data_IF_893893689435
#
_entry.id   IF_893893689435
#
_cell.length_a   1.000
_cell.length_b   1.000
_cell.length_c   1.000
_cell.angle_alpha   90.00
_cell.angle_beta   90.00
_cell.angle_gamma   90.00
#
_symmetry.space_group_name_H-M   'P 1'
#
loop_
_entity.id
_entity.type
_entity.pdbx_description
1 polymer ?
#
# COMPACT_ATOMS: atom_id res chain seq x y z
N UNK A 1 4.12 -1.81 -15.05
CA UNK A 1 4.26 -0.78 -15.97
C UNK A 1 5.29 -0.98 -16.88
N UNK A 2 4.30 -1.03 -18.59
CA UNK A 2 5.48 -1.46 -19.07
C UNK A 2 5.92 -0.82 -20.51
N UNK A 3 5.08 0.36 -20.54
CA UNK A 3 4.68 1.39 -21.41
C UNK A 3 5.42 3.01 -20.61
N UNK A 4 6.41 3.13 -20.45
CA UNK A 4 6.90 4.77 -19.40
C UNK A 4 6.77 5.58 -20.32
N UNK A 5 6.51 5.30 -22.03
CA UNK A 5 6.24 6.74 -22.70
C UNK A 5 5.07 7.09 -22.79
N UNK A 6 3.86 6.38 -22.19
CA UNK A 6 2.57 6.47 -21.88
C UNK A 6 2.08 7.47 -21.14
N UNK A 7 3.18 7.88 -20.11
CA UNK A 7 2.70 8.87 -19.06
C UNK A 7 3.69 10.40 -19.68
N UNK A 8 4.66 10.86 -20.81
CA UNK A 8 5.14 11.45 -21.08
C UNK A 8 4.28 12.86 -21.05
N UNK A 9 2.94 12.83 -22.25
CA UNK A 9 2.19 13.91 -22.10
C UNK A 9 1.80 14.42 -21.16
N UNK A 10 1.70 13.45 -20.05
CA UNK A 10 0.79 13.87 -18.31
C UNK A 10 1.52 14.40 -17.43
N UNK A 11 2.76 13.96 -18.08
CA UNK A 11 4.06 14.85 -17.02
C UNK A 11 4.48 16.33 -17.10
N UNK A 12 4.26 16.26 -18.76
CA UNK A 12 4.86 17.56 -19.39
C UNK A 12 4.05 18.91 -18.37
N UNK A 13 5.21 19.33 -18.46
CA UNK A 13 4.83 20.45 -17.24
C UNK A 13 4.39 20.96 -16.55
N UNK A 14 4.86 19.61 -15.72
CA UNK A 14 4.44 19.12 -14.45
C UNK A 14 5.65 19.46 -13.36
N UNK A 15 5.15 20.28 -12.13
CA UNK A 15 6.80 20.69 -10.95
C UNK A 15 6.80 19.67 -10.19
N UNK A 16 6.53 18.46 -10.04
CA UNK A 16 6.12 17.30 -9.77
C UNK A 16 4.86 16.53 -9.76
N UNK A 17 5.01 15.18 -9.60
CA UNK A 17 4.03 13.85 -10.04
C UNK A 17 3.24 12.93 -8.58
N UNK A 18 2.28 12.90 -8.58
CA UNK A 18 1.82 12.37 -7.14
C UNK A 18 1.26 10.75 -8.04
N UNK A 19 2.12 9.52 -7.82
CA UNK A 19 1.96 8.05 -8.45
C UNK A 19 1.27 7.75 -7.23
N UNK A 20 -0.35 7.56 -6.85
CA UNK A 20 -1.45 6.83 -6.24
C UNK A 20 -1.71 5.60 -6.78
N UNK A 21 -1.64 5.70 -7.93
CA UNK A 21 -2.68 4.43 -8.71
C UNK A 21 -1.26 2.97 -8.30
N UNK A 22 -1.91 2.16 -7.95
CA UNK A 22 -1.32 0.80 -7.82
C UNK A 22 -2.38 -0.39 -8.18
N UNK A 23 -1.79 -0.91 -9.20
CA UNK A 23 -2.65 -2.06 -9.74
C UNK A 23 -2.72 -3.19 -8.58
N UNK A 24 -3.88 -3.56 -8.22
CA UNK A 24 -4.57 -4.36 -7.22
C UNK A 24 -4.75 -5.69 -7.84
N UNK A 25 -3.81 -6.77 -8.27
CA UNK A 25 -4.16 -8.21 -8.68
C UNK A 25 -5.09 -8.71 -7.34
N UNK A 26 -5.97 -8.87 -6.73
CA UNK A 26 -6.52 -9.25 -5.52
C UNK A 26 -6.86 -10.96 -6.23
N UNK A 27 -5.85 -11.53 -6.08
CA UNK A 27 -5.89 -13.14 -6.50
C UNK A 27 -6.93 -13.24 -4.67
N UNK A 28 -8.02 -14.21 -4.66
CA UNK A 28 -8.47 -14.65 -3.77
C UNK A 28 -8.22 -15.84 -3.22
N UNK A 29 -7.20 -15.71 -2.91
CA UNK A 29 -6.69 -16.72 -1.34
C UNK A 29 -7.48 -17.26 -0.06
N UNK A 30 -7.78 -18.01 0.26
CA UNK A 30 -9.37 -18.19 0.92
C UNK A 30 -8.35 -17.69 2.51
N UNK A 31 -9.33 -16.56 3.48
CA UNK A 31 -8.61 -15.70 4.27
C UNK A 31 -8.86 -17.28 5.63
N UNK A 32 -8.19 -17.27 6.48
CA UNK A 32 -8.27 -17.92 7.64
C UNK A 32 -8.48 -16.97 8.83
N UNK A 33 -9.51 -16.54 9.00
CA UNK A 33 -9.14 -15.16 9.98
C UNK A 33 -9.38 -15.31 11.17
N UNK A 34 -8.80 -16.64 11.78
CA UNK A 34 -8.97 -16.83 12.67
C UNK A 34 -8.01 -16.31 14.42
N UNK A 35 -6.65 -16.17 13.12
CA UNK A 35 -5.15 -15.89 14.19
C UNK A 35 -5.04 -13.96 13.47
N UNK A 36 -6.05 -13.14 13.79
CA UNK A 36 -5.10 -11.66 13.93
C UNK A 36 -4.12 -11.57 14.25
N UNK A 37 -3.07 -11.99 14.25
CA UNK A 37 -1.64 -11.67 15.04
C UNK A 37 -1.48 -10.58 14.38
N UNK A 38 -1.65 -8.93 15.07
CA UNK A 38 -0.82 -7.95 14.57
C UNK A 38 0.48 -7.79 14.11
N UNK A 39 0.34 -7.43 12.77
CA UNK A 39 2.06 -7.63 12.16
C UNK A 39 3.25 -7.10 12.64
N UNK A 40 3.11 -6.23 14.16
CA UNK A 40 4.02 -5.97 14.74
C UNK A 40 4.54 -6.55 15.93
N UNK A 41 4.88 -7.70 16.33
CA UNK A 41 5.69 -8.23 17.16
C UNK A 41 6.78 -7.47 17.75
N UNK A 42 6.36 -7.00 19.15
CA UNK A 42 7.28 -6.41 19.79
C UNK A 42 7.76 -4.84 19.42
N UNK A 43 7.25 -4.44 18.64
CA UNK A 43 7.58 -2.61 18.28
C UNK A 43 6.58 -1.74 18.91
N UNK A 44 6.62 -1.08 20.20
CA UNK A 44 5.22 -0.37 20.17
C UNK A 44 5.32 0.80 19.15
N UNK A 45 6.65 1.49 18.59
CA UNK A 45 6.96 2.48 17.55
C UNK A 45 7.52 2.34 16.72
N UNK A 46 6.90 2.56 15.59
CA UNK A 46 7.01 2.34 14.07
C UNK A 46 7.40 3.59 13.28
N UNK A 47 8.41 3.75 12.84
CA UNK A 47 8.86 5.21 12.25
C UNK A 47 9.16 4.81 10.51
N UNK A 48 10.23 5.84 9.68
CA UNK A 48 10.62 5.40 7.90
C UNK A 48 11.57 4.95 8.52
N UNK A 49 12.13 3.87 9.54
CA UNK A 49 13.42 3.69 9.47
C UNK A 49 13.14 1.80 9.10
N UNK A 50 11.61 1.37 10.11
CA UNK A 50 11.19 0.12 10.12
C UNK A 50 10.39 -0.13 8.51
N UNK A 51 10.46 -1.38 7.93
CA UNK A 51 10.24 -2.45 6.82
C UNK A 51 9.42 -3.65 7.28
N UNK A 52 8.28 -4.08 6.34
CA UNK A 52 7.50 -5.12 6.73
C UNK A 52 8.65 -6.20 5.89
N UNK A 53 8.70 -7.94 6.93
CA UNK A 53 9.10 -8.45 6.58
C UNK A 53 8.34 -9.58 5.68
N UNK A 54 8.40 -9.42 4.52
CA UNK A 54 8.35 -10.14 3.22
C UNK A 54 7.74 -11.81 3.87
N UNK A 55 8.86 -12.14 4.20
CA UNK A 55 8.72 -13.85 4.55
C UNK A 55 7.93 -13.84 5.70
N UNK A 56 7.60 -13.57 6.58
CA UNK A 56 6.69 -13.39 7.49
C UNK A 56 5.31 -13.06 7.21
N UNK A 57 5.10 -11.82 6.30
CA UNK A 57 4.06 -11.92 5.87
C UNK A 57 3.43 -13.12 4.88
N UNK A 58 4.24 -13.43 4.14
CA UNK A 58 3.71 -14.51 2.98
C UNK A 58 3.16 -16.11 4.03
N UNK A 59 4.41 -15.98 5.23
CA UNK A 59 4.16 -17.34 6.50
C UNK A 59 2.88 -16.99 7.31
N UNK A 60 2.70 -16.08 7.53
CA UNK A 60 1.52 -15.45 8.55
C UNK A 60 0.06 -15.86 7.75
N UNK A 61 0.29 -15.14 6.69
CA UNK A 61 -1.13 -14.83 5.91
C UNK A 61 -2.02 -14.20 6.81
N UNK A 62 -1.15 -13.01 7.08
CA UNK A 62 -2.28 -11.80 7.64
C UNK A 62 -3.30 -11.39 6.83
N UNK A 63 -4.58 -10.22 7.04
CA UNK A 63 -5.31 -9.68 6.27
C UNK A 63 -4.95 -9.34 5.32
N UNK A 64 -5.11 -9.12 4.14
CA UNK A 64 -4.14 -8.88 2.61
C UNK A 64 -2.78 -8.87 2.38
N UNK A 65 -2.38 -9.83 2.17
CA UNK A 65 -0.99 -10.28 3.06
C UNK A 65 -0.37 -9.88 1.29
N UNK A 66 -1.15 -10.28 -0.04
CA UNK A 66 -0.59 -9.79 -1.30
C UNK A 66 -0.39 -7.92 -1.27
N UNK A 67 -1.33 -7.59 -1.09
CA UNK A 67 -1.02 -5.49 -0.23
C UNK A 67 0.08 -5.65 0.36
N UNK A 68 0.66 -6.00 1.53
CA UNK A 68 1.74 -6.03 2.42
C UNK A 68 2.92 -6.04 1.83
N UNK A 69 3.13 -7.19 0.73
CA UNK A 69 4.03 -7.46 0.29
C UNK A 69 4.18 -6.57 -1.03
N UNK A 70 3.29 -5.99 -1.70
CA UNK A 70 3.47 -5.57 -2.98
C UNK A 70 3.77 -3.94 -3.03
N UNK A 71 3.43 -3.14 -1.45
CA UNK A 71 3.47 -2.06 -0.78
C UNK A 71 5.10 -1.80 -0.64
N UNK A 72 5.35 -3.16 0.18
CA UNK A 72 6.81 -2.97 0.81
C UNK A 72 8.29 -3.43 -0.30
N UNK A 73 7.60 -3.96 -1.51
CA UNK A 73 8.38 -4.59 -2.68
C UNK A 73 8.62 -3.47 -3.56
N UNK A 74 7.64 -2.54 -4.03
CA UNK A 74 7.52 -1.60 -4.41
C UNK A 74 7.94 -0.21 -4.63
N UNK A 75 7.94 -0.31 -2.77
CA UNK A 75 8.17 1.54 -2.53
C UNK A 75 9.58 1.25 -2.23
N UNK A 76 10.84 -0.33 -1.92
CA UNK A 76 11.60 -0.10 -1.97
C UNK A 76 12.46 -0.32 -3.16
N UNK A 77 11.82 -0.49 -3.91
CA UNK A 77 12.41 -0.70 -5.80
C UNK A 77 12.21 0.60 -6.00
N UNK A 78 11.14 1.61 -5.55
CA UNK A 78 11.00 2.89 -6.21
C UNK A 78 11.97 3.60 -5.41
N UNK A 79 12.21 3.88 -4.15
CA UNK A 79 13.68 4.10 -3.32
C UNK A 79 14.92 3.90 -3.91
N UNK A 80 15.08 2.81 -4.46
CA UNK A 80 16.59 2.46 -4.85
C UNK A 80 16.77 3.28 -6.46
N UNK A 81 15.50 3.05 -7.40
CA UNK A 81 15.49 3.55 -8.46
C UNK A 81 15.61 4.99 -8.29
N UNK A 82 14.45 5.60 -7.84
CA UNK A 82 15.08 7.20 -7.47
C UNK A 82 16.59 7.50 -7.24
N UNK A 83 17.36 7.00 -6.20
CA UNK A 83 18.80 7.27 -5.83
C UNK A 83 19.41 7.05 -7.20
N UNK A 84 18.81 5.87 -8.07
CA UNK A 84 19.85 5.74 -9.22
C UNK A 84 19.92 6.73 -10.47
N UNK A 85 18.69 7.80 -10.31
CA UNK A 85 18.08 8.42 -11.23
C UNK A 85 18.19 9.97 -10.59
N UNK A 86 18.95 9.91 -9.33
CA UNK A 86 18.95 11.49 -8.48
C UNK A 86 17.39 12.12 -8.57
N UNK A 87 16.44 11.28 -8.75
CA UNK A 87 14.89 11.95 -8.63
C UNK A 87 14.76 12.34 -7.10
N UNK A 88 14.61 13.25 -6.74
CA UNK A 88 13.89 13.67 -5.45
C UNK A 88 12.66 12.90 -5.28
N UNK A 89 12.51 11.82 -4.95
CA UNK A 89 11.18 10.99 -3.94
C UNK A 89 11.00 11.39 -2.60
N UNK A 90 9.25 11.56 -2.43
CA UNK A 90 9.28 11.19 -0.98
C UNK A 90 7.78 10.06 -1.24
N UNK A 91 8.03 9.10 0.17
CA UNK A 91 7.02 8.36 0.12
C UNK A 91 6.09 8.34 1.45
N UNK A 92 4.95 8.20 0.85
CA UNK A 92 4.20 7.99 1.97
C UNK A 92 3.39 7.21 2.65
N UNK A 93 3.72 6.71 3.64
CA UNK A 93 3.07 5.41 4.43
C UNK A 93 1.64 5.96 4.99
N UNK A 94 0.43 5.19 4.13
CA UNK A 94 -0.57 6.20 4.56
C UNK A 94 -1.17 4.31 5.77
N UNK A 95 -2.07 5.14 6.54
CA UNK A 95 -2.37 4.15 7.42
C UNK A 95 -4.11 3.91 6.81
N UNK A 96 -5.12 3.27 7.76
CA UNK A 96 -5.91 3.16 7.32
C UNK A 96 -6.77 4.22 7.19
N UNK A 97 -7.17 4.40 5.70
CA UNK A 97 -7.86 5.95 5.15
C UNK A 97 -9.46 5.64 5.75
N UNK A 98 -9.91 6.67 6.80
CA UNK A 98 -11.36 6.43 6.59
C UNK A 98 -12.09 8.50 6.68
N UNK A 99 -13.46 8.70 5.65
CA UNK A 99 -13.45 9.58 6.08
C UNK A 99 -14.59 9.66 4.52
N UNK A 100 -14.94 11.12 4.25
CA UNK A 100 -15.94 11.52 2.66
C UNK A 100 -15.13 10.71 1.91
N UNK A 101 -15.99 10.11 0.93
CA UNK A 101 -15.16 10.10 -0.23
C UNK A 101 -16.31 10.57 -1.37
N UNK A 102 -15.58 11.09 -2.65
CA UNK A 102 -16.05 11.40 -3.75
C UNK A 102 -16.50 10.56 -4.69
N UNK A 103 -16.11 8.82 -4.42
CA UNK A 103 -16.27 8.54 -5.44
C UNK A 103 -17.59 7.06 -5.66
N UNK A 104 -18.01 7.08 -6.90
CA UNK A 104 -19.07 5.97 -6.98
C UNK A 104 -19.40 4.93 -5.42
N UNK A 105 -18.19 4.49 -5.86
CA UNK A 105 -18.48 3.23 -4.57
C UNK A 105 -17.55 3.71 -3.07
N UNK A 106 -17.78 3.07 -2.17
CA UNK A 106 -17.51 3.38 -1.23
C UNK A 106 -15.99 2.29 -0.84
N UNK A 107 -15.00 3.22 -1.09
CA UNK A 107 -13.68 2.84 -0.66
C UNK A 107 -13.52 1.51 0.19
N UNK A 108 -12.28 0.25 0.16
CA UNK A 108 -12.38 -0.52 0.48
C UNK A 108 -12.41 -0.62 2.43
N UNK A 109 -11.56 0.29 2.54
CA UNK A 109 -10.86 0.44 3.41
C UNK A 109 -12.05 1.63 4.84
N UNK A 110 -13.02 2.40 4.04
CA UNK A 110 -13.94 3.04 4.34
C UNK A 110 -15.28 1.79 5.15
N UNK A 111 -15.00 1.12 4.07
CA UNK A 111 -16.07 0.01 4.15
C UNK A 111 -15.72 -1.50 5.29
N UNK A 112 -14.83 -1.83 5.70
CA UNK A 112 -13.99 -2.36 6.78
C UNK A 112 -14.52 -1.69 7.92
N UNK A 113 -13.78 -0.16 8.08
CA UNK A 113 -13.72 0.53 9.10
C UNK A 113 -15.33 0.95 9.60
N UNK A 114 -16.63 0.83 8.86
CA UNK A 114 -18.04 1.31 8.99
C UNK A 114 -18.72 -0.11 9.47
N UNK A 115 -17.92 -1.48 9.11
CA UNK A 115 -18.26 -2.93 9.50
C UNK A 115 -17.68 -3.22 11.29
N UNK A 116 -16.72 -2.51 11.08
CA UNK A 116 -16.41 -2.90 12.64
C UNK A 116 -17.10 -1.77 13.61
N UNK A 117 -17.54 -0.30 13.05
CA UNK A 117 -18.41 0.74 13.95
C UNK A 117 -19.93 -0.23 13.92
N UNK A 118 -20.02 -0.63 13.20
CA UNK A 118 -21.68 -0.88 13.05
C UNK A 118 -22.05 -2.61 12.72
N UNK A 119 -21.25 -3.17 12.76
CA UNK A 119 -21.28 -4.87 12.88
C UNK A 119 -22.13 -5.62 11.94
N UNK A 120 -21.79 -4.88 10.76
CA UNK A 120 -22.46 -5.92 9.79
C UNK A 120 -21.72 -7.21 9.35
#
# INVERSE_FOLDING_TARGET
MNKPQSFTAAIEGCVGVFHVAQPMDMEEEEEDVNETKLMIKGLDIVDESSWSDVNFIKFAKPLLPCYSTCKTLTEKAAIEFAAKIQLHLVSVAASWIHGPFITPHCPFTVQIFLDMIFGN
#
